data_IF_811072212584
#
_entry.id   IF_811072212584
#
_cell.length_a   1.000
_cell.length_b   1.000
_cell.length_c   1.000
_cell.angle_alpha   90.00
_cell.angle_beta   90.00
_cell.angle_gamma   90.00
#
_symmetry.space_group_name_H-M   'P 1'
#
loop_
_entity.id
_entity.type
_entity.pdbx_description
1 polymer ?
#
# COMPACT_ATOMS: atom_id res chain seq x y z
N UNK A 1 14.24 -8.39 -12.58
CA UNK A 1 13.31 -7.73 -11.81
C UNK A 1 12.67 -6.70 -12.07
N UNK A 2 11.12 -6.44 -11.89
CA UNK A 2 9.86 -5.59 -12.02
C UNK A 2 10.29 -4.27 -10.75
N UNK A 3 10.39 -3.53 -10.30
CA UNK A 3 9.91 -2.81 -9.22
C UNK A 3 8.85 -2.22 -9.09
N UNK A 4 8.03 -2.32 -8.06
CA UNK A 4 7.28 -1.54 -7.97
C UNK A 4 7.13 0.05 -7.87
N UNK A 5 6.55 0.69 -8.56
CA UNK A 5 6.18 2.55 -7.71
C UNK A 5 6.12 2.96 -7.17
N UNK A 6 6.87 4.28 -6.51
CA UNK A 6 7.04 4.72 -5.43
C UNK A 6 5.83 5.92 -5.38
N UNK A 7 4.86 5.33 -4.25
CA UNK A 7 3.60 6.17 -4.32
C UNK A 7 4.17 7.09 -3.44
N UNK A 8 3.51 8.80 -4.17
CA UNK A 8 3.79 9.74 -3.54
C UNK A 8 2.26 10.16 -2.38
N UNK A 9 2.89 11.56 -1.84
CA UNK A 9 1.47 12.15 -1.31
C UNK A 9 0.56 12.79 -2.59
N UNK A 10 -0.94 13.05 -1.63
CA UNK A 10 -1.59 13.54 -2.71
C UNK A 10 -1.30 14.89 -3.20
N UNK A 11 -0.58 15.97 -2.50
CA UNK A 11 -0.08 17.25 -2.94
C UNK A 11 0.42 16.82 -4.76
N UNK A 12 1.77 16.14 -4.73
CA UNK A 12 1.97 15.64 -5.80
C UNK A 12 1.18 15.16 -6.83
N UNK A 13 0.47 14.24 -6.25
CA UNK A 13 -0.94 13.90 -7.70
C UNK A 13 -1.97 15.25 -7.84
N UNK A 14 -2.28 15.98 -6.70
CA UNK A 14 -3.29 17.22 -7.18
C UNK A 14 -2.36 18.43 -8.61
N UNK A 15 -0.78 18.73 -8.17
CA UNK A 15 -0.01 19.11 -8.51
C UNK A 15 0.05 18.78 -10.16
N UNK A 16 0.12 17.43 -10.00
CA UNK A 16 0.37 16.80 -11.30
C UNK A 16 -0.87 17.17 -12.33
N UNK A 17 -2.17 16.54 -11.88
CA UNK A 17 -3.48 16.54 -12.58
C UNK A 17 -3.18 17.65 -13.08
N UNK A 18 -3.80 19.24 -11.81
CA UNK A 18 -3.64 20.22 -12.13
C UNK A 18 -3.13 20.96 -13.34
N UNK A 19 -1.74 20.98 -13.57
CA UNK A 19 -0.52 21.03 -14.71
C UNK A 19 -0.99 19.89 -15.53
N UNK A 20 -1.62 18.86 -15.79
CA UNK A 20 -2.27 18.34 -17.02
C UNK A 20 -3.28 19.04 -17.80
N UNK A 21 -4.38 19.24 -16.93
CA UNK A 21 -5.54 20.28 -17.43
C UNK A 21 -5.25 21.29 -17.83
N UNK A 22 -4.28 22.09 -16.93
CA UNK A 22 -3.89 23.50 -17.57
C UNK A 22 -3.44 23.26 -19.31
N UNK A 23 -2.28 22.68 -19.31
CA UNK A 23 -1.26 22.59 -20.64
C UNK A 23 -2.67 21.97 -21.69
N UNK A 24 -3.30 21.00 -21.66
CA UNK A 24 -4.58 20.77 -22.28
C UNK A 24 -5.74 21.55 -22.44
N UNK A 25 -6.15 22.66 -21.61
CA UNK A 25 -7.12 23.02 -21.85
C UNK A 25 -8.11 22.50 -21.54
N UNK A 26 -8.25 21.51 -20.51
CA UNK A 26 -9.32 20.50 -20.01
C UNK A 26 -9.67 21.10 -18.37
N UNK A 27 -11.18 20.98 -18.18
CA UNK A 27 -11.09 21.19 -17.04
C UNK A 27 -10.58 20.12 -15.76
N UNK A 28 -10.78 20.61 -14.70
CA UNK A 28 -10.02 19.55 -13.53
C UNK A 28 -10.71 18.60 -13.49
N UNK A 29 -10.23 17.22 -13.32
CA UNK A 29 -11.55 16.42 -12.91
C UNK A 29 -11.90 16.21 -11.64
N UNK A 30 -12.84 15.31 -11.57
CA UNK A 30 -13.70 14.55 -10.03
C UNK A 30 -13.12 12.66 -10.23
N UNK A 31 -12.27 12.54 -9.66
CA UNK A 31 -11.88 11.20 -9.79
C UNK A 31 -12.15 10.47 -7.95
N UNK A 32 -13.11 9.01 -8.40
CA UNK A 32 -13.26 8.51 -7.28
C UNK A 32 -11.90 7.56 -6.94
N UNK A 33 -11.64 7.52 -5.81
CA UNK A 33 -10.75 6.40 -4.64
C UNK A 33 -11.39 5.70 -4.01
N UNK A 34 -10.08 4.46 -4.24
CA UNK A 34 -10.61 3.37 -3.08
C UNK A 34 -8.88 3.53 -2.34
N UNK A 35 -9.06 3.59 -1.05
CA UNK A 35 -7.94 3.62 -0.07
C UNK A 35 -7.94 1.79 0.47
N UNK A 36 -6.91 1.88 0.79
CA UNK A 36 -6.51 0.29 1.69
C UNK A 36 -5.70 0.56 2.64
N UNK A 37 -5.66 -0.19 3.56
CA UNK A 37 -4.85 0.04 4.49
C UNK A 37 -3.36 0.11 4.70
N UNK A 38 -2.13 1.00 5.15
CA UNK A 38 -1.17 0.86 4.37
C UNK A 38 -0.05 0.38 5.73
N UNK A 39 0.38 -0.89 4.74
CA UNK A 39 1.14 -1.72 5.98
C UNK A 39 2.26 -1.58 6.16
N UNK A 40 2.71 -1.27 7.71
CA UNK A 40 4.32 -1.16 7.99
C UNK A 40 5.11 -2.07 8.28
N UNK A 41 5.03 -2.88 7.13
CA UNK A 41 6.63 -4.06 6.94
C UNK A 41 8.01 -3.71 5.95
N UNK A 42 8.03 -4.17 5.10
CA UNK A 42 9.04 -4.44 4.03
C UNK A 42 8.18 -4.66 2.55
N UNK A 43 8.53 -3.75 1.83
CA UNK A 43 8.03 -4.09 0.55
C UNK A 43 8.64 -5.50 -0.19
N UNK A 44 7.96 -5.96 -0.94
CA UNK A 44 8.44 -7.95 -1.36
C UNK A 44 7.68 -7.98 -2.58
N UNK A 45 8.24 -9.34 -3.57
CA UNK A 45 7.60 -9.51 -4.33
C UNK A 45 7.76 -11.17 -4.79
N UNK A 46 6.79 -11.60 -5.67
CA UNK A 46 7.31 -12.85 -5.93
C UNK A 46 7.41 -13.07 -7.96
N UNK A 47 8.10 -12.61 -8.33
CA UNK A 47 7.99 -12.99 -9.72
C UNK A 47 7.96 -14.65 -9.81
N UNK A 48 6.66 -15.09 -10.71
CA UNK A 48 6.65 -16.20 -11.27
C UNK A 48 7.28 -15.89 -12.88
N UNK A 49 8.36 -16.86 -13.33
CA UNK A 49 8.58 -16.73 -14.68
C UNK A 49 9.64 -17.85 -15.26
N UNK A 50 9.07 -18.85 -16.49
CA UNK A 50 9.75 -20.11 -16.65
C UNK A 50 9.71 -21.02 -15.52
N UNK A 51 8.19 -21.26 -14.71
CA UNK A 51 8.23 -22.03 -13.77
C UNK A 51 8.82 -22.04 -12.49
N UNK A 52 9.72 -20.92 -12.40
CA UNK A 52 10.44 -19.99 -10.98
C UNK A 52 10.21 -19.03 -10.54
N UNK A 53 10.02 -19.23 -9.43
CA UNK A 53 9.82 -18.27 -8.12
C UNK A 53 10.98 -17.61 -7.47
N UNK A 54 11.05 -16.19 -7.83
CA UNK A 54 12.25 -15.76 -7.87
C UNK A 54 11.67 -14.23 -6.82
N UNK A 55 11.96 -14.60 -5.65
CA UNK A 55 11.66 -13.64 -4.42
C UNK A 55 12.45 -12.08 -4.58
N UNK A 56 12.19 -11.21 -4.51
CA UNK A 56 12.18 -9.79 -4.40
C UNK A 56 12.10 -8.83 -2.91
N UNK A 57 13.10 -8.28 -2.85
CA UNK A 57 12.54 -6.49 -2.48
C UNK A 57 12.29 -5.85 -3.47
N UNK A 58 12.45 -4.21 -2.46
CA UNK A 58 11.98 -3.21 -3.62
C UNK A 58 13.55 -2.73 -4.38
N UNK A 59 14.18 -3.62 -4.15
CA UNK A 59 15.62 -2.71 -4.83
C UNK A 59 16.76 -4.06 -5.13
N UNK A 60 16.26 -5.22 -5.05
CA UNK A 60 16.92 -6.45 -5.17
C UNK A 60 15.88 -7.73 -5.26
N UNK A 61 16.45 -9.09 -6.07
CA UNK A 61 16.03 -10.34 -6.13
C UNK A 61 16.88 -10.72 -4.86
N UNK A 62 16.09 -12.08 -4.63
CA UNK A 62 16.64 -12.49 -2.89
C UNK A 62 16.74 -13.67 -2.93
N UNK A 63 17.54 -14.53 -1.96
CA UNK A 63 17.95 -15.30 -2.19
C UNK A 63 18.05 -16.22 -0.83
N UNK A 64 17.91 -17.47 -0.67
CA UNK A 64 18.08 -17.82 1.13
C UNK A 64 19.50 -17.56 1.24
N UNK A 65 20.35 -17.06 1.03
CA UNK A 65 21.99 -17.15 1.31
C UNK A 65 21.87 -14.84 1.53
N UNK A 66 20.84 -14.73 0.89
CA UNK A 66 20.68 -13.03 0.52
C UNK A 66 19.09 -12.98 0.75
N UNK A 67 18.95 -12.78 2.03
CA UNK A 67 17.24 -13.04 2.37
C UNK A 67 17.23 -11.62 3.26
N UNK A 68 15.47 -11.25 2.92
CA UNK A 68 15.29 -10.26 3.82
C UNK A 68 14.07 -10.58 4.67
N UNK A 69 14.06 -10.78 5.93
CA UNK A 69 13.75 -10.73 7.07
C UNK A 69 12.66 -12.38 6.99
N UNK A 70 13.56 -12.90 6.31
CA UNK A 70 13.46 -14.77 5.85
C UNK A 70 12.06 -14.84 4.90
N UNK A 71 11.91 -13.63 3.74
CA UNK A 71 11.05 -13.65 2.82
C UNK A 71 11.05 -14.44 1.75
N UNK A 72 12.66 -14.83 1.58
CA UNK A 72 13.03 -15.61 0.28
C UNK A 72 12.96 -17.34 0.64
N UNK A 73 13.01 -17.62 2.27
CA UNK A 73 12.93 -18.77 2.56
C UNK A 73 11.36 -19.01 2.84
N UNK A 74 10.47 -18.07 2.98
CA UNK A 74 9.16 -18.37 2.85
C UNK A 74 8.91 -18.27 1.53
N UNK A 75 9.23 -17.96 0.40
CA UNK A 75 8.63 -18.08 -0.89
C UNK A 75 9.54 -19.68 -1.35
N UNK A 76 10.52 -19.78 -0.95
CA UNK A 76 10.50 -21.14 -1.14
C UNK A 76 10.09 -22.37 -0.97
N UNK A 77 9.49 -22.65 0.35
CA UNK A 77 8.40 -23.38 0.84
C UNK A 77 6.98 -23.27 0.32
N UNK A 78 6.63 -21.76 -0.49
CA UNK A 78 5.44 -21.62 -1.00
C UNK A 78 5.60 -21.34 -2.47
N UNK A 79 6.64 -22.06 -3.25
CA UNK A 79 6.84 -22.08 -4.77
C UNK A 79 5.54 -22.53 -5.52
N UNK A 80 4.58 -23.85 -5.36
CA UNK A 80 3.65 -24.49 -5.80
C UNK A 80 2.49 -23.63 -5.89
N UNK A 81 1.94 -22.87 -4.70
CA UNK A 81 0.79 -21.89 -4.47
C UNK A 81 1.31 -20.71 -5.50
N UNK A 82 2.74 -20.26 -5.63
CA UNK A 82 2.70 -19.48 -6.65
C UNK A 82 2.30 -19.02 -8.13
N UNK A 83 3.32 -20.44 -8.17
CA UNK A 83 3.03 -20.97 -9.37
C UNK A 83 1.56 -21.72 -10.15
N UNK A 84 0.82 -22.40 -8.91
CA UNK A 84 -0.54 -22.72 -9.29
C UNK A 84 -1.45 -20.90 -9.48
N UNK A 85 -0.78 -19.99 -9.09
CA UNK A 85 -1.93 -18.66 -8.90
C UNK A 85 -1.97 -18.53 -10.62
N UNK A 86 -0.30 -18.10 -10.65
CA UNK A 86 0.10 -17.63 -12.56
C UNK A 86 -0.09 -18.56 -13.33
N UNK A 87 -0.24 -19.46 -13.25
CA UNK A 87 -0.49 -20.99 -14.40
C UNK A 87 -2.52 -20.37 -14.32
N UNK A 88 -3.49 -20.70 -13.14
CA UNK A 88 -4.52 -20.07 -13.13
C UNK A 88 -4.67 -18.73 -13.87
N UNK A 89 -3.88 -17.79 -13.98
CA UNK A 89 -3.89 -16.17 -14.52
C UNK A 89 -3.71 -16.08 -15.88
N UNK A 90 -3.33 -17.77 -16.45
CA UNK A 90 -2.44 -17.60 -17.55
C UNK A 90 -1.42 -16.53 -17.98
N UNK A 91 -0.78 -16.94 -16.85
CA UNK A 91 0.15 -15.72 -16.89
C UNK A 91 1.61 -16.64 -17.07
N UNK A 92 2.81 -16.32 -18.21
CA UNK A 92 3.48 -16.63 -18.27
C UNK A 92 4.89 -15.80 -17.87
N UNK A 93 4.32 -14.65 -17.33
CA UNK A 93 5.63 -13.57 -16.33
C UNK A 93 4.61 -12.68 -15.22
N UNK A 94 4.56 -13.23 -14.36
CA UNK A 94 4.02 -12.29 -13.07
C UNK A 94 4.65 -11.97 -12.00
N UNK A 95 4.86 -10.57 -11.72
CA UNK A 95 5.21 -10.53 -10.00
C UNK A 95 3.96 -10.30 -9.36
N UNK A 96 4.30 -10.76 -8.62
CA UNK A 96 3.46 -10.60 -7.03
C UNK A 96 3.48 -9.24 -6.15
N UNK A 97 3.29 -8.22 -5.83
CA UNK A 97 3.72 -7.59 -4.96
C UNK A 97 2.57 -7.57 -4.24
N UNK A 98 3.22 -7.22 -2.98
CA UNK A 98 2.64 -7.11 -1.14
C UNK A 98 3.89 -6.24 -0.38
N UNK A 99 3.15 -6.66 0.98
CA UNK A 99 4.13 -6.09 2.30
C UNK A 99 4.64 -7.37 2.81
N UNK A 100 6.11 -7.84 3.12
CA UNK A 100 5.81 -8.57 4.51
C UNK A 100 5.96 -8.23 5.07
N UNK A 101 4.96 -8.58 6.41
CA UNK A 101 4.77 -7.87 7.54
C UNK A 101 4.91 -9.20 8.85
N UNK A 102 4.66 -8.19 9.68
CA UNK A 102 5.10 -9.51 11.28
C UNK A 102 6.14 -8.82 11.63
N UNK A 103 6.55 -9.76 13.08
CA UNK A 103 7.80 -10.33 13.99
C UNK A 103 8.94 -9.60 13.78
N UNK A 104 9.57 -8.91 14.01
CA UNK A 104 11.11 -8.38 13.48
C UNK A 104 10.98 -7.99 12.56
N UNK A 105 10.55 -7.35 11.98
CA UNK A 105 10.56 -6.91 10.47
C UNK A 105 10.32 -5.09 10.76
N UNK A 106 9.00 -4.53 11.78
CA UNK A 106 9.22 -3.32 11.98
C UNK A 106 8.63 -2.99 13.35
N UNK A 107 9.55 -1.82 14.30
CA UNK A 107 8.37 -1.71 15.36
C UNK A 107 7.42 -0.68 15.53
N UNK A 108 6.48 -0.61 16.63
CA UNK A 108 5.87 0.49 17.39
C UNK A 108 4.65 0.25 16.68
N UNK A 109 3.95 -0.88 15.62
CA UNK A 109 2.84 -0.82 14.67
C UNK A 109 2.04 -2.36 15.52
N UNK A 110 0.89 -2.20 15.13
CA UNK A 110 0.23 -3.44 15.70
C UNK A 110 0.06 -4.63 14.97
N UNK A 111 0.28 -4.31 14.05
CA UNK A 111 0.65 -5.55 12.75
C UNK A 111 2.88 -5.77 13.39
N UNK A 112 3.20 -5.68 13.87
CA UNK A 112 4.47 -6.28 14.69
C UNK A 112 4.61 -6.98 15.46
N UNK A 113 3.08 -7.36 16.30
CA UNK A 113 2.74 -8.28 16.99
C UNK A 113 2.48 -9.58 16.24
N UNK A 114 2.10 -9.55 14.91
CA UNK A 114 1.76 -11.17 14.20
C UNK A 114 2.86 -11.61 13.97
N UNK A 115 2.49 -12.99 13.63
CA UNK A 115 3.74 -13.55 12.88
C UNK A 115 3.52 -13.34 11.38
N UNK A 116 5.43 -13.91 10.50
CA UNK A 116 5.21 -13.39 9.71
C UNK A 116 4.52 -13.78 8.49
N UNK A 117 4.12 -12.32 7.47
CA UNK A 117 3.11 -12.70 6.60
C UNK A 117 3.16 -11.98 5.37
N UNK A 118 2.86 -12.72 4.03
CA UNK A 118 2.81 -12.15 2.85
C UNK A 118 1.37 -11.41 2.61
N UNK A 119 1.18 -10.15 2.32
CA UNK A 119 0.34 -9.24 2.56
C UNK A 119 -0.01 -8.69 0.92
N UNK A 120 -0.58 -9.54 -0.42
CA UNK A 120 -0.67 -8.99 -1.54
C UNK A 120 -1.77 -8.00 -1.69
N UNK A 121 -1.09 -7.33 -2.44
CA UNK A 121 -2.00 -6.05 -2.96
C UNK A 121 -1.91 -5.45 -4.68
N UNK A 122 -1.18 -5.97 -4.92
CA UNK A 122 -0.95 -5.66 -6.38
C UNK A 122 -0.52 -7.19 -7.20
N UNK A 123 -0.44 -7.46 -8.71
CA UNK A 123 0.62 -7.99 -9.20
C UNK A 123 0.81 -7.20 -10.49
N UNK A 124 1.54 -7.23 -11.39
CA UNK A 124 1.77 -6.80 -12.76
C UNK A 124 2.42 -8.09 -13.66
N UNK A 125 2.03 -8.13 -14.87
CA UNK A 125 2.05 -8.89 -15.78
C UNK A 125 2.88 -7.92 -17.36
N UNK A 126 3.93 -7.77 -17.95
CA UNK A 126 4.35 -7.89 -18.42
C UNK A 126 3.42 -7.03 -20.11
N UNK A 127 2.35 -7.67 -20.32
CA UNK A 127 1.60 -7.68 -21.47
C UNK A 127 0.49 -6.57 -20.97
N UNK A 128 -0.43 -7.12 -19.64
CA UNK A 128 -1.61 -6.57 -19.20
C UNK A 128 -1.39 -5.41 -18.24
N UNK A 129 -0.26 -5.07 -18.19
CA UNK A 129 0.43 -4.03 -17.49
C UNK A 129 0.07 -4.13 -15.54
N UNK A 130 -0.36 -3.69 -14.53
CA UNK A 130 -0.48 -3.94 -13.12
C UNK A 130 -2.30 -4.64 -13.02
N UNK A 131 -1.99 -5.39 -12.31
CA UNK A 131 -3.45 -6.22 -12.07
C UNK A 131 -3.98 -5.88 -10.71
N UNK A 132 -5.00 -5.69 -10.13
CA UNK A 132 -5.21 -5.39 -9.31
C UNK A 132 -6.32 -6.35 -8.04
N UNK A 133 -5.93 -6.19 -6.79
CA UNK A 133 -6.01 -6.81 -5.80
C UNK A 133 -6.96 -8.34 -6.16
N UNK A 134 -8.44 -7.45 -6.31
CA UNK A 134 -9.45 -8.05 -7.10
C UNK A 134 -9.41 -9.00 -8.13
N UNK A 135 -8.27 -9.05 -8.85
CA UNK A 135 -8.63 -9.72 -10.14
C UNK A 135 -7.20 -10.73 -9.81
N UNK A 136 -6.71 -10.62 -9.19
CA UNK A 136 -5.44 -11.79 -8.95
C UNK A 136 -6.30 -13.05 -8.22
N UNK A 137 -5.88 -14.17 -8.94
CA UNK A 137 -6.72 -15.27 -8.52
C UNK A 137 -6.30 -15.85 -7.00
N UNK A 138 -7.63 -16.37 -6.50
CA UNK A 138 -7.08 -16.62 -4.97
C UNK A 138 -7.32 -18.30 -4.67
N UNK A 139 -6.60 -18.83 -4.60
CA UNK A 139 -6.83 -20.79 -4.41
C UNK A 139 -7.30 -20.86 -2.94
N UNK A 140 -7.71 -21.56 -2.17
CA UNK A 140 -8.42 -22.11 -1.33
C UNK A 140 -7.49 -21.56 -0.39
N UNK A 141 -7.52 -20.98 0.26
CA UNK A 141 -6.64 -20.27 1.67
C UNK A 141 -7.03 -20.70 2.61
N UNK A 142 -6.29 -21.65 3.22
CA UNK A 142 -5.92 -21.88 5.08
C UNK A 142 -5.38 -20.73 5.65
N UNK A 143 -5.73 -20.50 6.68
CA UNK A 143 -5.15 -19.93 7.51
C UNK A 143 -3.48 -20.01 7.72
N UNK A 144 -3.35 -21.29 7.52
CA UNK A 144 -1.79 -21.95 7.81
C UNK A 144 -0.77 -21.62 6.25
N UNK A 145 -1.48 -20.86 5.38
CA UNK A 145 -0.46 -20.26 4.09
C UNK A 145 0.03 -19.64 4.41
N UNK A 146 -0.08 -18.34 5.03
CA UNK A 146 0.39 -16.89 5.91
C UNK A 146 0.57 -16.17 4.32
N UNK A 147 -0.46 -16.63 3.50
CA UNK A 147 -0.43 -15.19 2.32
C UNK A 147 -1.79 -14.66 2.29
N UNK A 148 -2.21 -13.45 2.46
CA UNK A 148 -3.16 -12.87 2.43
C UNK A 148 -3.08 -11.60 1.12
N UNK A 149 -4.52 -11.26 1.17
CA UNK A 149 -4.77 -9.80 0.26
C UNK A 149 -5.25 -8.83 1.29
N UNK A 150 -4.91 -7.68 0.10
CA UNK A 150 -5.16 -6.07 0.89
C UNK A 150 -6.82 -5.99 1.41
N UNK A 151 -7.22 -6.44 0.67
CA UNK A 151 -8.82 -6.49 0.29
C UNK A 151 -9.43 -7.19 1.56
N UNK A 152 -8.93 -7.88 2.34
CA UNK A 152 -9.58 -9.06 3.21
C UNK A 152 -9.97 -8.09 4.41
N UNK A 153 -9.51 -6.98 4.14
CA UNK A 153 -10.49 -6.04 5.40
C UNK A 153 -11.23 -4.78 4.39
N UNK A 154 -12.12 -4.11 5.22
CA UNK A 154 -12.88 -3.01 4.58
C UNK A 154 -11.83 -2.35 3.95
N UNK A 155 -12.44 -1.67 2.79
CA UNK A 155 -11.81 -0.61 2.28
C UNK A 155 -12.42 0.59 2.29
N UNK A 156 -11.59 2.16 2.09
CA UNK A 156 -12.18 3.51 2.20
C UNK A 156 -12.32 4.13 0.63
N UNK A 157 -13.46 4.64 0.92
CA UNK A 157 -14.09 5.39 -0.67
C UNK A 157 -13.76 7.13 -0.41
N UNK A 158 -13.40 7.25 -1.81
CA UNK A 158 -13.38 8.96 -1.63
C UNK A 158 -13.44 9.85 -3.03
N UNK A 159 -14.40 10.84 -3.42
CA UNK A 159 -14.33 11.34 -4.00
C UNK A 159 -13.17 12.29 -4.31
N UNK A 160 -12.56 13.21 -5.05
CA UNK A 160 -11.80 14.41 -5.17
C UNK A 160 -11.86 14.99 -6.58
N UNK A 161 -12.24 15.91 -6.03
CA UNK A 161 -12.76 17.41 -7.14
C UNK A 161 -11.06 17.81 -7.24
N UNK A 162 -10.47 17.58 -8.38
CA UNK A 162 -9.35 18.22 -8.36
C UNK A 162 -9.04 20.05 -8.77
N UNK A 163 -10.48 20.61 -8.27
CA UNK A 163 -10.43 21.79 -8.58
C UNK A 163 -10.88 22.13 -7.25
N UNK A 164 -10.82 21.78 -6.82
CA UNK A 164 -11.29 22.07 -4.68
C UNK A 164 -11.49 20.59 -4.40
N UNK A 165 -9.50 20.19 -3.73
CA UNK A 165 -9.57 18.95 -3.37
C UNK A 165 -9.55 18.97 -1.60
N UNK A 166 -9.72 20.64 -1.20
CA UNK A 166 -9.71 20.13 0.04
C UNK A 166 -10.68 19.85 1.21
N UNK A 167 -12.64 19.67 0.65
CA UNK A 167 -13.03 18.80 1.23
C UNK A 167 -12.42 16.96 1.48
N UNK A 168 -12.58 16.68 0.21
CA UNK A 168 -11.47 15.60 0.18
C UNK A 168 -10.46 14.85 1.11
N UNK A 169 -9.61 15.91 1.21
CA UNK A 169 -8.08 15.88 2.25
C UNK A 169 -8.63 15.88 3.31
N UNK A 170 -9.64 16.60 3.66
CA UNK A 170 -10.43 16.32 5.47
C UNK A 170 -10.62 15.04 5.59
N UNK A 171 -11.54 14.06 4.43
CA UNK A 171 -12.09 12.87 5.08
C UNK A 171 -10.42 12.24 4.91
N UNK A 172 -9.69 12.34 3.94
CA UNK A 172 -8.48 11.42 3.89
C UNK A 172 -7.78 11.32 5.12
N UNK A 173 -7.67 12.55 6.03
CA UNK A 173 -7.50 13.01 6.82
C UNK A 173 -8.01 11.69 8.29
N UNK A 174 -9.29 12.28 8.40
CA UNK A 174 -10.21 11.33 9.35
C UNK A 174 -10.12 10.00 9.06
N UNK A 175 -10.17 9.23 8.00
CA UNK A 175 -9.61 7.65 7.91
C UNK A 175 -8.42 7.83 7.86
N UNK A 176 -7.23 8.36 7.80
CA UNK A 176 -6.16 8.24 8.10
C UNK A 176 -5.51 8.26 9.45
N UNK A 177 -6.21 9.08 10.23
CA UNK A 177 -6.39 8.97 11.91
C UNK A 177 -6.99 7.37 12.73
N UNK A 178 -7.72 7.69 12.31
CA UNK A 178 -8.84 5.93 12.43
C UNK A 178 -7.66 4.89 12.26
N UNK A 179 -7.16 4.65 11.28
CA UNK A 179 -6.37 3.54 10.97
C UNK A 179 -4.79 3.68 11.71
N UNK A 180 -4.46 5.28 11.93
CA UNK A 180 -3.51 5.19 12.97
C UNK A 180 -4.08 4.76 14.60
N UNK A 181 -4.74 5.40 15.18
CA UNK A 181 -5.92 5.11 16.13
C UNK A 181 -5.43 3.35 16.70
N UNK A 182 -6.46 2.95 15.39
CA UNK A 182 -6.29 1.37 15.49
C UNK A 182 -6.63 0.66 13.62
N UNK A 183 -4.87 0.13 13.98
CA UNK A 183 -5.04 -1.00 12.29
C UNK A 183 -5.66 -1.69 12.60
N UNK A 184 -6.69 -1.81 11.33
CA UNK A 184 -7.19 -3.14 10.98
C UNK A 184 -7.33 -3.81 10.40
N UNK A 185 -5.89 -4.29 10.44
CA UNK A 185 -5.24 -5.44 9.88
C UNK A 185 -4.68 -6.20 11.31
N UNK A 186 -4.18 -5.30 12.03
CA UNK A 186 -3.99 -5.85 13.86
C UNK A 186 -5.13 -6.31 14.25
N UNK A 187 -6.23 -5.76 13.76
CA UNK A 187 -7.54 -5.98 14.44
C UNK A 187 -8.11 -7.57 14.38
N UNK A 188 -7.90 -7.38 12.97
CA UNK A 188 -8.46 -8.98 11.92
C UNK A 188 -7.56 -10.11 12.89
N UNK A 189 -6.36 -9.77 13.16
CA UNK A 189 -5.74 -10.77 14.37
C UNK A 189 -5.98 -10.70 15.82
N UNK A 190 -7.03 -10.57 16.09
CA UNK A 190 -7.28 -10.17 17.54
C UNK A 190 -5.78 -9.19 18.31
N UNK A 191 -5.34 -8.57 17.86
CA UNK A 191 -3.99 -7.60 17.96
C UNK A 191 -4.44 -6.40 18.21
N UNK A 192 -4.23 -5.67 19.16
CA UNK A 192 -4.20 -3.90 19.14
C UNK A 192 -3.20 -3.58 18.72
N UNK A 193 -3.03 -2.22 18.34
CA UNK A 193 -1.72 -1.52 17.93
C UNK A 193 -1.81 -0.34 16.87
N UNK A 194 -1.52 0.94 16.87
CA UNK A 194 -1.78 1.68 15.47
C UNK A 194 -1.14 0.78 14.46
N UNK A 195 -1.46 2.15 13.19
CA UNK A 195 -1.25 1.51 12.00
C UNK A 195 -0.35 2.95 10.99
N UNK A 196 0.17 2.17 10.09
CA UNK A 196 0.41 3.88 8.93
C UNK A 196 -0.07 4.29 8.35
N UNK A 197 -1.12 4.12 7.86
CA UNK A 197 -2.13 4.77 7.16
C UNK A 197 -2.82 4.52 5.84
N UNK A 198 -3.00 5.24 4.69
CA UNK A 198 -3.72 4.19 3.75
C UNK A 198 -2.83 4.59 2.63
N UNK A 199 -2.88 3.38 1.58
CA UNK A 199 -2.63 4.22 0.23
C UNK A 199 -3.75 4.07 -0.46
N UNK A 200 -4.04 4.82 -1.43
CA UNK A 200 -4.92 5.27 -2.40
C UNK A 200 -4.74 5.24 -3.62
N UNK A 201 -5.77 4.75 -4.48
CA UNK A 201 -5.55 3.78 -5.84
C UNK A 201 -6.95 4.33 -6.77
N UNK A 202 -7.05 5.42 -8.19
CA UNK A 202 -8.33 5.21 -8.78
C UNK A 202 -8.79 4.36 -8.17
N UNK A 203 -10.21 4.31 -8.15
CA UNK A 203 -11.35 3.22 -8.58
C UNK A 203 -11.87 2.85 -9.90
N UNK A 204 -11.33 3.50 -10.70
CA UNK A 204 -11.24 3.61 -12.26
C UNK A 204 -10.79 2.35 -12.26
N UNK A 205 -10.79 1.46 -13.27
CA UNK A 205 -9.67 0.04 -14.10
C UNK A 205 -8.56 0.91 -14.87
N UNK A 206 -9.06 1.93 -15.73
CA UNK A 206 -8.11 2.20 -16.42
C UNK A 206 -7.15 3.51 -16.02
N UNK A 207 -7.61 4.26 -14.82
CA UNK A 207 -6.89 5.42 -14.19
C UNK A 207 -5.74 4.62 -12.89
N UNK A 208 -6.73 3.43 -12.70
CA UNK A 208 -5.83 2.44 -11.43
C UNK A 208 -4.85 1.92 -12.23
N UNK A 209 -4.15 1.52 -13.76
CA UNK A 209 -3.42 1.38 -14.10
C UNK A 209 -1.97 2.58 -14.56
N UNK A 210 -2.27 3.75 -13.97
CA UNK A 210 -1.56 5.02 -13.99
C UNK A 210 -1.09 5.52 -12.50
N UNK A 211 0.34 5.13 -12.22
CA UNK A 211 0.69 4.66 -11.02
C UNK A 211 1.15 5.89 -10.56
N UNK A 212 0.97 7.10 -11.41
CA UNK A 212 0.85 8.46 -10.90
C UNK A 212 -0.42 8.82 -10.43
N UNK A 213 -1.36 8.41 -10.66
CA UNK A 213 -2.73 9.08 -9.75
C UNK A 213 -2.88 8.22 -8.23
N UNK A 214 -1.25 7.19 -7.92
CA UNK A 214 -1.51 6.85 -6.35
C UNK A 214 -0.72 7.65 -5.94
N UNK A 215 -1.41 7.56 -4.75
CA UNK A 215 -0.53 8.31 -2.96
C UNK A 215 -1.11 7.95 -2.27
N UNK A 216 -0.29 8.20 -1.08
CA UNK A 216 -0.18 7.41 0.48
C UNK A 216 -0.40 8.56 1.42
N UNK A 217 -1.47 8.56 2.14
CA UNK A 217 -1.98 9.52 3.52
C UNK A 217 -1.35 8.60 4.69
N UNK A 218 -0.51 9.14 5.84
CA UNK A 218 0.21 8.74 6.98
C UNK A 218 0.07 9.52 8.27
N UNK A 219 -0.56 8.67 9.32
CA UNK A 219 -0.66 9.54 10.37
C UNK A 219 0.45 10.14 11.05
N UNK A 220 0.38 10.84 11.98
CA UNK A 220 1.32 11.57 12.34
C UNK A 220 2.65 11.08 12.97
N UNK A 221 2.35 9.90 13.78
CA UNK A 221 3.14 8.86 14.46
C UNK A 221 4.31 8.61 13.02
N UNK A 222 3.75 8.45 11.81
CA UNK A 222 4.77 7.87 10.96
C UNK A 222 5.38 8.92 9.73
N UNK A 223 5.16 10.55 10.04
CA UNK A 223 5.32 11.56 9.26
C UNK A 223 6.95 11.40 9.46
N UNK A 224 7.98 11.68 8.86
CA UNK A 224 9.05 11.81 8.81
C UNK A 224 9.35 13.56 9.11
N UNK A 225 8.85 13.64 10.11
CA UNK A 225 9.63 15.18 10.77
C UNK A 225 10.80 15.02 10.64
N UNK A 226 11.78 15.78 9.62
CA UNK A 226 12.89 16.24 9.37
C UNK A 226 13.17 17.41 10.79
N UNK A 227 12.92 17.44 11.48
CA UNK A 227 12.97 18.68 12.51
C UNK A 227 12.40 17.68 14.02
N UNK A 228 13.79 17.04 14.55
CA UNK A 228 13.32 16.79 15.98
C UNK A 228 13.87 18.10 16.38
N UNK A 229 12.63 19.06 16.98
CA UNK A 229 12.66 20.19 18.17
C UNK A 229 11.11 20.03 19.09
N UNK A 230 11.76 20.00 20.32
CA UNK A 230 10.92 20.48 21.22
C UNK A 230 9.61 19.72 21.78
N UNK A 231 9.10 18.59 22.80
CA UNK A 231 8.13 18.71 23.12
C UNK A 231 7.61 19.92 24.02
N UNK A 232 6.79 20.41 23.69
CA UNK A 232 5.53 21.42 24.86
C UNK A 232 4.17 21.40 24.57
N UNK A 233 3.78 20.74 25.13
CA UNK A 233 1.93 20.95 26.13
C UNK A 233 0.79 21.45 24.69
N UNK A 234 0.10 20.57 25.12
CA UNK A 234 -1.41 20.50 24.76
C UNK A 234 -2.57 20.99 23.45
N UNK A 235 -3.34 20.44 23.57
CA UNK A 235 -4.52 20.90 22.65
C UNK A 235 -4.81 21.89 22.07
N UNK A 236 -4.07 22.88 22.10
CA UNK A 236 -4.21 23.92 20.19
C UNK A 236 -3.02 23.21 19.64
N UNK A 237 -2.12 22.80 20.16
CA UNK A 237 -1.46 21.94 19.38
C UNK A 237 -1.76 20.38 18.41
N UNK A 238 -2.92 20.05 18.98
CA UNK A 238 -3.21 18.58 17.98
C UNK A 238 -3.80 19.61 16.59
N UNK A 239 -5.14 20.47 17.29
CA UNK A 239 -5.78 21.26 16.12
C UNK A 239 -5.07 22.00 15.10
N UNK A 240 -3.92 22.47 15.62
CA UNK A 240 -2.58 23.07 14.86
C UNK A 240 -1.96 21.63 13.54
N UNK A 241 -1.81 20.51 14.48
CA UNK A 241 -1.05 19.48 13.63
C UNK A 241 -1.98 18.50 12.72
N UNK A 242 -3.16 18.85 13.04
CA UNK A 242 -4.47 18.06 12.46
C UNK A 242 -4.37 19.32 10.93
N UNK A 243 -4.64 20.54 11.14
CA UNK A 243 -3.91 21.47 9.87
C UNK A 243 -2.81 20.92 9.02
N UNK A 244 -1.74 21.39 10.30
CA UNK A 244 -0.21 20.89 9.43
C UNK A 244 -0.51 19.35 8.53
N UNK A 245 -1.63 18.71 9.32
CA UNK A 245 -1.69 17.21 8.63
C UNK A 245 -2.36 17.37 6.95
N UNK A 246 -3.56 18.22 6.64
CA UNK A 246 -4.13 18.79 5.61
C UNK A 246 -2.99 19.14 4.53
N UNK A 247 -2.49 20.54 5.17
CA UNK A 247 -1.49 21.29 4.64
C UNK A 247 -0.08 20.42 3.76
N UNK A 248 -0.12 19.12 4.51
CA UNK A 248 1.00 18.65 4.09
C UNK A 248 0.41 17.08 3.21
N UNK A 249 -1.10 16.83 2.76
CA UNK A 249 -1.68 16.20 2.07
C UNK A 249 -1.94 16.92 1.13
N UNK A 250 -2.47 18.10 1.18
CA UNK A 250 -2.66 19.19 -0.09
C UNK A 250 -1.13 19.52 -0.74
#
# INVERSE_FOLDING_TARGET
MQKFPSIESLRHVIKRVRTHSEKNGLPYPIIEYTGSVKLHGTNAGVRVYDGKCIPQSRERELSIQSDNFGFAEFCSRKTNIFRLMADLMAAKDITFYGEWIGNGIQKGVGISKLSRRFVIFSAYDPIKGYITVENIVRIGWSASNLIHFIDEIPTYQVSIDFADPQPAANIITEYTLAVEKQCPWASKFDCSGIGEGIVWVPSDPELRKLSDLWFKSKGLEHKQTFEKTARVQIDTQKFNEINSLVDSIL
#
